data_IF_857997149613
#
_entry.id   IF_857997149613
#
_cell.length_a   1.000
_cell.length_b   1.000
_cell.length_c   1.000
_cell.angle_alpha   90.00
_cell.angle_beta   90.00
_cell.angle_gamma   90.00
#
_symmetry.space_group_name_H-M   'P 1'
#
loop_
_entity.id
_entity.type
_entity.pdbx_description
1 polymer ?
#
# COMPACT_ATOMS: atom_id res chain seq x y z
N UNK A 1 15.07 -9.31 -13.65
CA UNK A 1 14.19 -10.41 -14.45
C UNK A 1 14.12 -9.96 -15.95
N UNK A 2 14.14 -8.38 -16.41
CA UNK A 2 14.09 -8.47 -17.56
C UNK A 2 15.63 -7.77 -18.34
N UNK A 3 16.75 -8.61 -17.56
CA UNK A 3 18.26 -7.83 -18.57
C UNK A 3 18.24 -6.90 -19.08
N UNK A 4 17.03 -5.91 -18.77
CA UNK A 4 17.20 -3.97 -19.00
C UNK A 4 17.49 -3.17 -17.94
N UNK A 5 18.30 -2.37 -18.74
CA UNK A 5 19.05 -1.23 -17.76
C UNK A 5 17.45 -0.60 -17.24
N UNK A 6 17.58 0.18 -15.67
CA UNK A 6 16.50 1.08 -15.07
C UNK A 6 16.08 2.14 -15.76
N UNK A 7 15.22 2.40 -16.23
CA UNK A 7 14.53 3.55 -17.44
C UNK A 7 14.41 3.40 -18.56
N UNK A 8 15.10 1.62 -19.10
CA UNK A 8 14.45 1.71 -20.47
C UNK A 8 13.04 0.96 -20.39
N UNK A 9 12.50 0.03 -20.32
CA UNK A 9 11.07 -0.27 -20.81
C UNK A 9 10.68 -0.30 -19.49
N UNK A 10 11.22 -0.30 -18.19
CA UNK A 10 10.70 -0.69 -16.54
C UNK A 10 11.63 0.69 -16.11
N UNK A 11 10.92 1.63 -15.32
CA UNK A 11 11.69 3.08 -14.53
C UNK A 11 10.44 2.98 -13.15
N UNK A 12 10.82 3.87 -12.68
CA UNK A 12 10.37 4.65 -11.63
C UNK A 12 10.36 6.30 -10.99
N UNK A 13 9.48 6.58 -10.45
CA UNK A 13 9.35 8.08 -10.13
C UNK A 13 8.82 8.27 -8.80
N UNK A 14 9.78 8.53 -7.78
CA UNK A 14 9.89 9.25 -6.80
C UNK A 14 9.97 10.87 -6.29
N UNK A 15 9.85 11.01 -5.04
CA UNK A 15 10.13 12.56 -5.31
C UNK A 15 11.58 12.88 -4.90
N UNK A 16 11.93 13.96 -5.85
CA UNK A 16 13.10 13.94 -6.33
C UNK A 16 13.95 13.33 -7.19
N UNK A 17 13.31 12.03 -7.35
CA UNK A 17 14.28 11.26 -8.27
C UNK A 17 13.13 10.57 -9.38
N UNK A 18 13.88 10.62 -10.59
CA UNK A 18 13.33 9.73 -11.95
C UNK A 18 14.33 9.00 -12.73
N UNK A 19 14.08 7.98 -13.30
CA UNK A 19 14.12 7.03 -13.81
C UNK A 19 13.75 6.32 -15.11
N UNK A 20 13.47 7.55 -15.66
CA UNK A 20 12.02 7.26 -17.08
C UNK A 20 12.69 7.53 -18.19
N UNK A 21 12.52 7.39 -19.24
CA UNK A 21 13.14 7.76 -20.24
C UNK A 21 11.59 7.60 -21.57
N UNK A 22 11.95 8.06 -22.56
CA UNK A 22 10.82 7.60 -23.60
C UNK A 22 10.35 6.51 -24.33
N UNK A 23 11.46 5.19 -23.94
CA UNK A 23 11.32 3.81 -23.84
C UNK A 23 10.44 3.21 -22.71
N UNK A 24 10.56 3.99 -22.11
CA UNK A 24 9.68 3.75 -20.30
C UNK A 24 7.97 3.33 -20.90
N UNK A 25 7.39 1.95 -20.50
CA UNK A 25 6.19 1.61 -20.95
C UNK A 25 5.47 1.39 -19.77
N UNK A 26 6.71 0.72 -18.41
CA UNK A 26 6.07 0.34 -17.12
C UNK A 26 7.03 1.44 -16.30
N UNK A 27 5.60 2.74 -15.54
CA UNK A 27 6.33 3.09 -14.06
C UNK A 27 6.03 2.76 -13.21
N UNK A 28 6.84 2.57 -12.26
CA UNK A 28 6.61 2.71 -10.62
C UNK A 28 6.66 4.07 -9.92
N UNK A 29 5.74 4.44 -9.12
CA UNK A 29 5.62 5.87 -8.80
C UNK A 29 4.49 5.77 -7.29
N UNK A 30 5.19 6.57 -6.28
CA UNK A 30 4.24 6.84 -5.41
C UNK A 30 2.97 7.41 -5.62
N UNK A 31 1.82 6.81 -4.83
CA UNK A 31 0.78 7.72 -5.11
C UNK A 31 1.07 9.21 -4.86
N UNK A 32 1.35 9.71 -4.20
CA UNK A 32 1.62 11.29 -4.52
C UNK A 32 2.43 11.81 -5.97
N UNK A 33 3.02 11.18 -6.87
CA UNK A 33 3.64 10.94 -7.31
C UNK A 33 2.71 11.49 -8.65
N UNK A 34 1.58 10.14 -8.68
CA UNK A 34 0.69 10.08 -9.32
C UNK A 34 -0.32 11.31 -9.17
N UNK A 35 -0.50 11.81 -7.58
CA UNK A 35 -1.43 12.60 -7.57
C UNK A 35 -1.37 13.98 -8.61
N UNK A 36 0.58 14.23 -8.12
CA UNK A 36 0.95 15.41 -8.40
C UNK A 36 0.52 15.72 -9.97
N UNK A 37 0.47 14.52 -10.70
CA UNK A 37 0.75 14.08 -11.95
C UNK A 37 -0.78 14.55 -12.64
N UNK A 38 -1.42 14.00 -12.00
CA UNK A 38 -3.30 14.11 -12.23
C UNK A 38 -3.79 15.93 -11.74
N UNK A 39 -3.16 16.35 -11.23
CA UNK A 39 -3.17 17.89 -10.99
C UNK A 39 -2.89 18.22 -12.48
N UNK A 40 -1.69 18.24 -12.79
CA UNK A 40 -0.99 18.59 -14.30
C UNK A 40 -2.05 18.36 -14.86
N UNK A 41 -1.91 17.15 -15.69
CA UNK A 41 -2.88 16.35 -16.67
C UNK A 41 -3.80 15.56 -16.05
N UNK A 42 -5.20 16.01 -15.68
CA UNK A 42 -6.15 15.79 -15.46
C UNK A 42 -6.71 14.11 -15.92
N UNK A 43 -6.32 14.36 -17.89
CA UNK A 43 -6.73 13.26 -18.09
C UNK A 43 -5.95 12.11 -18.41
N UNK A 44 -4.43 12.18 -17.99
CA UNK A 44 -3.23 10.98 -18.52
C UNK A 44 -3.26 10.40 -19.61
N UNK A 45 -3.08 11.54 -20.92
CA UNK A 45 -3.47 10.53 -21.90
C UNK A 45 -2.74 10.16 -22.16
N UNK A 46 -1.40 9.82 -22.30
CA UNK A 46 -0.53 8.27 -22.53
C UNK A 46 -0.15 7.74 -21.49
N UNK A 47 -1.60 7.33 -20.33
CA UNK A 47 -1.85 6.04 -19.46
C UNK A 47 -2.82 5.20 -20.33
N UNK A 48 -2.58 3.91 -20.08
CA UNK A 48 -3.88 3.25 -20.81
C UNK A 48 -4.00 2.39 -19.59
N UNK A 49 -2.91 2.06 -18.46
CA UNK A 49 -3.30 1.41 -17.19
C UNK A 49 -3.07 2.22 -16.28
N UNK A 50 -3.73 2.07 -15.09
CA UNK A 50 -3.71 2.74 -13.86
C UNK A 50 -3.18 1.13 -12.98
N UNK A 51 -2.46 0.73 -12.04
CA UNK A 51 -2.25 -0.61 -10.88
C UNK A 51 -2.09 -0.08 -9.72
N UNK A 52 -3.27 0.37 -8.87
CA UNK A 52 -3.38 0.77 -7.25
C UNK A 52 -2.24 -0.65 -6.48
N UNK A 53 -1.44 -0.56 -6.34
CA UNK A 53 -0.70 -1.77 -5.09
C UNK A 53 -1.41 -1.14 -3.75
N UNK A 54 -0.89 -2.54 -2.87
CA UNK A 54 -1.83 -2.31 -1.30
C UNK A 54 -2.89 -1.32 -1.20
N UNK A 55 -3.46 -1.19 -1.94
CA UNK A 55 -5.28 -0.50 -1.81
C UNK A 55 -5.52 -0.85 0.26
N UNK A 56 -5.36 -1.93 0.85
CA UNK A 56 -5.08 -2.32 2.05
C UNK A 56 -5.10 -1.53 2.88
N UNK A 57 -3.44 -0.74 2.94
CA UNK A 57 -3.17 -0.18 4.06
C UNK A 57 -3.46 1.31 3.80
N UNK A 58 -4.83 1.59 3.26
CA UNK A 58 -5.50 2.78 3.61
C UNK A 58 -4.83 4.12 3.69
N UNK A 59 -4.32 4.25 3.34
CA UNK A 59 -3.29 5.94 3.35
C UNK A 59 -3.99 7.00 2.83
N UNK A 60 -4.14 7.65 3.27
CA UNK A 60 -5.00 8.87 3.10
C UNK A 60 -4.81 9.37 1.55
N UNK A 61 -3.71 9.29 1.21
CA UNK A 61 -3.12 9.52 -0.08
C UNK A 61 -3.98 8.34 -1.37
N UNK A 62 -3.71 7.40 -0.65
CA UNK A 62 -4.24 5.56 -1.67
C UNK A 62 -5.63 6.56 -1.40
N UNK A 63 -6.57 6.42 -0.67
CA UNK A 63 -8.06 6.86 -0.56
C UNK A 63 -8.36 7.83 -1.36
N UNK A 64 -7.37 9.26 -1.56
CA UNK A 64 -7.89 9.98 -2.47
C UNK A 64 -7.87 9.61 -3.96
N UNK A 65 -6.63 9.11 -4.02
CA UNK A 65 -6.54 8.78 -5.18
C UNK A 65 -7.47 7.65 -5.91
N UNK A 66 -8.20 6.77 -5.29
CA UNK A 66 -9.40 5.70 -5.42
C UNK A 66 -10.64 7.35 -5.83
N UNK A 67 -10.94 7.98 -5.23
CA UNK A 67 -11.66 9.04 -5.75
C UNK A 67 -11.59 9.52 -6.86
N UNK A 68 -10.19 10.27 -7.29
CA UNK A 68 -9.74 10.49 -8.73
C UNK A 68 -10.29 9.76 -9.39
N UNK A 69 -9.73 8.53 -9.28
CA UNK A 69 -9.59 7.42 -10.29
C UNK A 69 -11.32 7.40 -10.63
N UNK A 70 -12.14 7.14 -9.66
CA UNK A 70 -13.42 6.59 -9.97
C UNK A 70 -13.61 8.08 -10.86
N UNK A 71 -13.97 8.97 -10.82
CA UNK A 71 -14.47 9.93 -11.29
C UNK A 71 -13.20 9.78 -12.96
N UNK A 72 -12.30 9.67 -12.78
CA UNK A 72 -11.39 9.78 -14.24
C UNK A 72 -12.39 8.64 -15.28
N UNK A 73 -12.43 7.56 -14.25
CA UNK A 73 -13.10 6.51 -15.23
C UNK A 73 -14.25 6.75 -16.03
N UNK A 74 -15.19 7.74 -15.41
CA UNK A 74 -16.54 8.20 -16.29
C UNK A 74 -15.82 8.88 -17.38
N UNK A 75 -14.86 9.76 -17.46
CA UNK A 75 -14.31 10.95 -18.14
C UNK A 75 -13.51 9.79 -19.12
N UNK A 76 -12.80 8.87 -18.77
CA UNK A 76 -12.06 7.86 -19.67
C UNK A 76 -12.38 6.89 -19.56
N UNK A 77 -13.22 6.24 -20.48
CA UNK A 77 -13.95 4.58 -20.05
C UNK A 77 -12.74 3.80 -20.57
N UNK A 78 -11.91 4.13 -21.22
CA UNK A 78 -10.81 3.33 -21.97
C UNK A 78 -9.54 3.20 -21.09
N UNK A 79 -9.81 3.83 -20.42
CA UNK A 79 -8.80 3.77 -18.98
C UNK A 79 -8.77 2.23 -18.57
N UNK A 80 -7.90 1.76 -18.08
CA UNK A 80 -8.21 0.36 -16.86
C UNK A 80 -7.25 0.92 -15.73
N UNK A 81 -8.15 0.42 -14.79
CA UNK A 81 -7.82 0.35 -13.37
C UNK A 81 -7.67 -0.78 -12.65
N UNK A 82 -6.32 -1.35 -12.26
CA UNK A 82 -6.21 -2.35 -11.21
C UNK A 82 -6.39 -2.14 -9.76
N UNK A 83 -6.54 -3.00 -8.80
CA UNK A 83 -6.30 -2.68 -7.40
C UNK A 83 -6.09 -3.89 -7.37
N UNK A 84 -4.97 -3.85 -6.40
CA UNK A 84 -4.16 -4.91 -5.95
C UNK A 84 -4.24 -4.55 -4.34
N UNK A 85 -4.49 -5.99 -3.22
CA UNK A 85 -4.14 -6.04 -1.87
C UNK A 85 -4.23 -7.54 -1.66
N UNK A 86 -3.25 -7.16 -0.39
CA UNK A 86 -2.90 -8.18 0.00
C UNK A 86 -3.68 -9.04 0.85
N UNK A 87 -4.97 -8.72 1.60
CA UNK A 87 -6.28 -8.75 2.60
C UNK A 87 -6.94 -9.03 1.51
N UNK A 88 -8.22 -10.19 2.66
CA UNK A 88 -9.38 -10.32 2.03
C UNK A 88 -10.33 -9.57 1.74
N UNK A 89 -10.18 -8.33 2.23
CA UNK A 89 -11.33 -7.33 2.27
C UNK A 89 -11.46 -6.38 0.59
N UNK A 90 -11.10 -7.50 -0.27
CA UNK A 90 -11.35 -6.81 -1.73
C UNK A 90 -12.78 -6.41 -1.98
N UNK A 91 -13.81 -7.07 -1.38
CA UNK A 91 -15.03 -6.79 -1.57
C UNK A 91 -15.94 -5.20 -1.20
N UNK A 92 -14.87 -4.45 0.08
CA UNK A 92 -15.18 -3.58 -0.11
C UNK A 92 -14.11 -2.45 -1.30
N UNK A 93 -13.42 -2.73 -1.39
CA UNK A 93 -13.23 -1.66 -3.16
C UNK A 93 -13.75 -2.19 -4.30
N UNK A 94 -14.35 -3.44 -4.57
CA UNK A 94 -14.98 -3.76 -5.40
C UNK A 94 -16.65 -3.15 -5.27
N UNK A 95 -17.16 -2.51 -4.40
CA UNK A 95 -18.93 -2.15 -4.10
C UNK A 95 -18.89 -0.93 -4.48
N UNK A 96 -17.51 -0.40 -3.74
CA UNK A 96 -17.06 1.29 -3.99
C UNK A 96 -16.81 1.46 -5.48
N UNK A 97 -16.69 0.53 -6.47
CA UNK A 97 -16.27 0.82 -7.53
C UNK A 97 -17.61 0.26 -8.32
N UNK A 98 -18.68 -0.43 -8.27
CA UNK A 98 -19.67 -0.61 -8.58
C UNK A 98 -19.98 -2.42 -8.87
N UNK A 99 -19.72 -3.05 -7.68
CA UNK A 99 -19.08 -4.63 -7.98
C UNK A 99 -18.26 -5.26 -9.19
N UNK A 100 -17.51 -4.28 -9.25
CA UNK A 100 -16.26 -4.68 -10.12
C UNK A 100 -16.13 -6.20 -9.97
N UNK A 101 -15.31 -6.61 -10.90
CA UNK A 101 -14.50 -8.10 -10.34
C UNK A 101 -13.89 -8.69 -9.51
N UNK A 102 -13.96 -9.62 -8.89
CA UNK A 102 -12.57 -9.88 -8.05
C UNK A 102 -11.80 -10.89 -8.59
N UNK A 103 -10.62 -11.47 -8.46
CA UNK A 103 -9.94 -12.13 -8.69
C UNK A 103 -8.47 -12.59 -7.73
N UNK A 104 -9.22 -13.52 -7.05
CA UNK A 104 -8.16 -14.43 -6.00
C UNK A 104 -6.85 -15.01 -6.27
N UNK A 105 -5.42 -14.59 -6.40
CA UNK A 105 -4.71 -15.31 -6.41
C UNK A 105 -4.14 -16.15 -4.87
N UNK A 106 -3.83 -17.17 -4.88
CA UNK A 106 -3.10 -18.08 -3.91
C UNK A 106 -2.11 -17.82 -3.83
N UNK A 107 -1.50 -17.27 -2.34
CA UNK A 107 -0.41 -17.01 -1.97
C UNK A 107 0.23 -18.49 -1.59
N UNK A 108 1.81 -18.50 -1.96
CA UNK A 108 2.50 -19.81 -1.33
C UNK A 108 3.41 -19.08 -0.58
N UNK A 109 3.10 -19.40 1.16
CA UNK A 109 4.42 -19.40 2.40
C UNK A 109 4.64 -20.61 2.76
N UNK A 110 5.57 -20.56 2.92
CA UNK A 110 6.07 -21.06 3.55
C UNK A 110 5.28 -21.31 5.80
N UNK A 111 5.54 -22.70 6.31
CA UNK A 111 4.49 -22.70 7.77
C UNK A 111 5.84 -21.29 8.56
N UNK A 112 5.09 -20.70 9.04
CA UNK A 112 5.25 -19.80 9.48
C UNK A 112 4.93 -20.05 11.36
N UNK A 113 5.86 -20.17 12.26
CA UNK A 113 5.51 -21.12 13.88
C UNK A 113 4.90 -19.36 14.48
N UNK A 114 3.94 -19.41 14.90
CA UNK A 114 3.20 -17.89 15.93
C UNK A 114 3.14 -18.30 17.25
N UNK A 115 4.14 -17.31 17.85
CA UNK A 115 4.38 -17.33 19.26
C UNK A 115 3.94 -16.27 19.56
N UNK A 116 3.00 -16.41 20.46
CA UNK A 116 2.48 -15.46 21.63
C UNK A 116 2.70 -14.80 22.88
N UNK A 117 2.33 -13.98 23.61
CA UNK A 117 3.42 -13.48 24.70
C UNK A 117 3.74 -14.98 25.74
N UNK A 118 2.88 -15.52 26.21
CA UNK A 118 2.95 -16.52 26.85
C UNK A 118 3.68 -17.43 26.61
N UNK A 119 4.13 -17.80 25.17
CA UNK A 119 4.76 -18.57 24.73
C UNK A 119 6.09 -18.17 25.05
N UNK A 120 6.42 -17.07 24.83
CA UNK A 120 7.73 -16.19 24.88
C UNK A 120 8.46 -15.84 26.04
N UNK A 121 7.44 -15.44 27.31
CA UNK A 121 7.60 -15.65 28.58
C UNK A 121 8.39 -16.91 29.12
N UNK A 122 7.11 -17.85 28.68
CA UNK A 122 7.68 -19.30 29.39
C UNK A 122 9.42 -20.30 28.56
N UNK A 123 9.53 -19.82 26.92
CA UNK A 123 10.40 -20.02 26.20
C UNK A 123 11.81 -19.70 27.29
N UNK A 124 11.37 -18.18 27.10
CA UNK A 124 12.42 -17.48 27.99
C UNK A 124 12.50 -17.50 29.32
N UNK A 125 11.81 -17.61 30.11
CA UNK A 125 11.80 -17.60 31.31
C UNK A 125 12.21 -16.35 31.89
N UNK A 126 11.82 -15.69 31.27
CA UNK A 126 11.78 -14.14 31.53
C UNK A 126 11.03 -13.49 32.77
N UNK A 127 11.91 -13.29 33.77
CA UNK A 127 11.42 -12.97 34.81
C UNK A 127 10.52 -10.76 34.70
N UNK A 128 10.02 -10.71 35.00
CA UNK A 128 9.59 -9.05 35.23
C UNK A 128 9.90 -8.44 36.58
N UNK A 129 11.05 -8.17 36.95
CA UNK A 129 11.34 -7.53 38.38
C UNK A 129 10.67 -6.09 38.15
N UNK A 130 9.91 -6.49 39.44
CA UNK A 130 9.39 -4.82 40.19
C UNK A 130 10.52 -3.92 40.14
N UNK A 131 10.07 -2.74 39.13
CA UNK A 131 11.27 -1.45 39.33
C UNK A 131 12.27 -1.53 38.21
N UNK A 132 12.26 -2.98 37.31
CA UNK A 132 13.19 -2.97 35.97
C UNK A 132 12.87 -1.78 35.11
N UNK A 133 14.21 -1.17 34.45
CA UNK A 133 13.71 -0.63 33.49
C UNK A 133 12.70 -0.44 32.66
N UNK A 134 12.18 -1.61 32.07
CA UNK A 134 11.50 -2.10 30.89
C UNK A 134 9.85 -1.98 31.37
N UNK A 135 9.99 -2.09 33.41
CA UNK A 135 8.71 -1.73 33.92
C UNK A 135 7.77 -1.00 34.31
N UNK A 136 6.62 -0.75 33.48
CA UNK A 136 5.81 0.49 33.34
C UNK A 136 5.42 0.65 34.62
N UNK A 137 5.83 2.15 35.17
CA UNK A 137 5.87 2.69 36.26
C UNK A 137 3.90 2.99 36.19
N UNK A 138 2.69 2.22 37.15
CA UNK A 138 1.81 2.67 36.83
C UNK A 138 1.32 4.37 38.00
N UNK A 139 1.31 5.26 37.46
CA UNK A 139 1.10 6.31 38.30
C UNK A 139 -0.29 6.16 38.95
N UNK A 140 0.25 5.97 40.59
CA UNK A 140 -1.20 6.48 41.09
C UNK A 140 -1.71 7.48 40.72
N UNK A 141 -3.17 7.64 40.79
CA UNK A 141 -4.01 8.82 40.93
C UNK A 141 -3.87 10.11 41.99
N UNK A 142 -2.97 9.32 42.82
CA UNK A 142 -3.22 10.15 44.34
C UNK A 142 -2.31 11.04 44.21
N UNK A 143 -1.17 11.37 43.25
CA UNK A 143 -0.33 12.95 43.52
C UNK A 143 -0.83 13.94 42.64
N UNK A 144 -2.10 14.29 42.80
CA UNK A 144 -2.99 15.53 42.32
C UNK A 144 -2.87 16.36 43.40
N UNK A 145 -2.11 16.71 44.54
CA UNK A 145 -2.72 17.66 45.02
C UNK A 145 -2.27 18.76 44.58
#
# INVERSE_FOLDING_TARGET
>A
ERVDRIGSTVGYQIRLESKISASTILTFCTTGILLRRLEGEPTLPNVTHIIVDEVHERSEESDFLLLILKELLILRPELKVILMSATLNASLFAQYFGEIPVVNIPGRTFPVQQYFLEDILETTNYILEEGSEYCRKIKNDSDID
#
